data_IF_702262180115
#
_entry.id   IF_702262180115
#
_cell.length_a   1.000
_cell.length_b   1.000
_cell.length_c   1.000
_cell.angle_alpha   90.00
_cell.angle_beta   90.00
_cell.angle_gamma   90.00
#
_symmetry.space_group_name_H-M   'P 1'
#
loop_
_entity.id
_entity.type
_entity.pdbx_description
1 polymer ?
#
# COMPACT_ATOMS: atom_id res chain seq x y z
N UNK A 1 19.99 -9.86 0.52
CA UNK A 1 20.60 -10.73 -0.64
C UNK A 1 19.35 -9.76 -1.85
N UNK A 2 20.01 -8.72 -2.48
CA UNK A 2 19.46 -7.74 -3.07
C UNK A 2 18.76 -8.65 -4.56
N UNK A 3 17.04 -8.24 -3.96
CA UNK A 3 16.52 -9.32 -5.29
C UNK A 3 16.74 -8.10 -6.89
N UNK A 4 17.24 -9.09 -7.89
CA UNK A 4 17.28 -8.24 -8.95
C UNK A 4 16.45 -7.50 -9.97
N UNK A 5 15.02 -8.25 -9.01
CA UNK A 5 13.64 -7.80 -9.92
C UNK A 5 12.56 -6.96 -9.03
N UNK A 6 11.71 -6.50 -9.44
CA UNK A 6 10.38 -5.45 -8.82
C UNK A 6 9.66 -6.48 -8.14
N UNK A 7 9.09 -6.19 -6.55
CA UNK A 7 8.68 -7.21 -5.81
C UNK A 7 7.63 -7.90 -6.46
N UNK A 8 6.72 -7.25 -7.23
CA UNK A 8 6.15 -8.75 -7.95
C UNK A 8 6.78 -9.30 -9.03
N UNK A 9 7.64 -9.43 -9.48
CA UNK A 9 8.37 -10.79 -9.93
C UNK A 9 9.12 -11.16 -8.79
N UNK A 10 9.57 -11.20 -7.81
CA UNK A 10 9.87 -12.04 -6.80
C UNK A 10 9.22 -12.85 -6.15
N UNK A 11 7.41 -12.57 -6.06
CA UNK A 11 6.69 -13.22 -5.49
C UNK A 11 6.10 -14.41 -6.37
N UNK A 12 6.10 -13.97 -8.42
CA UNK A 12 6.00 -14.58 -9.24
C UNK A 12 6.72 -15.98 -9.14
N UNK A 13 7.94 -15.60 -8.96
CA UNK A 13 9.03 -16.67 -9.18
C UNK A 13 9.34 -17.60 -7.94
N UNK A 14 9.22 -17.06 -6.86
CA UNK A 14 8.93 -17.46 -5.46
C UNK A 14 8.53 -18.82 -5.50
N UNK A 15 9.07 -20.01 -4.75
CA UNK A 15 8.71 -21.50 -4.49
C UNK A 15 7.44 -21.34 -3.44
N UNK A 16 6.59 -21.87 -3.87
CA UNK A 16 5.42 -22.17 -2.58
C UNK A 16 6.13 -22.41 -1.11
N UNK A 17 7.44 -23.89 -1.11
CA UNK A 17 7.47 -23.83 0.23
C UNK A 17 8.51 -22.73 0.95
N UNK A 18 8.88 -21.59 -0.20
CA UNK A 18 9.68 -20.07 0.25
C UNK A 18 8.54 -19.37 0.91
N UNK A 19 7.15 -19.14 0.27
CA UNK A 19 6.51 -18.04 0.59
C UNK A 19 5.60 -18.96 2.13
N UNK A 20 5.24 -20.27 2.09
CA UNK A 20 4.56 -20.95 2.88
C UNK A 20 5.25 -21.01 4.57
N UNK A 21 6.85 -20.73 4.37
CA UNK A 21 8.01 -21.04 5.34
C UNK A 21 6.98 -19.55 6.00
N UNK A 22 6.80 -18.79 5.53
CA UNK A 22 6.55 -17.38 6.17
C UNK A 22 4.94 -17.56 6.80
N UNK A 23 4.46 -16.68 8.10
CA UNK A 23 3.36 -16.47 8.61
C UNK A 23 3.05 -14.88 8.07
N UNK A 24 3.55 -14.02 7.40
CA UNK A 24 3.11 -12.68 6.87
C UNK A 24 4.32 -12.16 6.07
N UNK A 25 4.14 -11.12 5.03
CA UNK A 25 4.75 -10.69 3.91
C UNK A 25 4.63 -8.74 4.55
N UNK A 26 5.72 -8.58 5.30
CA UNK A 26 5.94 -7.50 5.43
C UNK A 26 5.99 -6.04 4.44
N UNK A 27 5.58 -5.52 3.85
CA UNK A 27 5.46 -4.43 2.76
C UNK A 27 6.43 -2.63 3.16
N UNK A 28 7.83 -2.64 3.31
CA UNK A 28 7.98 -1.68 3.77
C UNK A 28 8.44 -0.63 2.49
N UNK A 29 6.59 0.11 1.68
CA UNK A 29 7.17 0.74 0.90
C UNK A 29 6.09 2.20 0.95
N UNK A 30 5.42 2.61 -0.17
CA UNK A 30 4.35 3.29 0.01
C UNK A 30 3.06 2.24 -0.91
N UNK A 31 1.92 2.63 -1.37
CA UNK A 31 0.74 1.71 -1.64
C UNK A 31 1.30 1.49 -3.07
N UNK A 32 1.39 1.74 -3.45
CA UNK A 32 2.49 0.83 -5.01
C UNK A 32 3.02 0.17 -4.67
N UNK A 33 3.76 -1.06 -3.83
CA UNK A 33 3.93 -1.73 -3.09
C UNK A 33 3.19 -2.91 -2.96
N UNK A 34 2.09 -2.47 -2.26
CA UNK A 34 1.01 -3.43 -1.83
C UNK A 34 0.36 -3.89 -3.43
N UNK A 35 -0.24 -2.58 -4.45
CA UNK A 35 -0.61 -3.37 -5.49
C UNK A 35 0.26 -4.24 -6.19
N UNK A 36 1.64 -4.04 -6.53
CA UNK A 36 2.17 -4.98 -6.94
C UNK A 36 2.09 -6.52 -6.42
N UNK A 37 2.47 -6.71 -4.79
CA UNK A 37 2.26 -7.94 -4.42
C UNK A 37 1.09 -8.54 -4.50
N UNK A 38 -0.21 -7.67 -4.45
CA UNK A 38 -1.76 -8.26 -4.35
C UNK A 38 -1.65 -8.77 -5.78
N UNK A 39 -1.69 -7.94 -6.92
CA UNK A 39 -1.41 -8.75 -8.74
C UNK A 39 -0.28 -9.63 -8.92
N UNK A 40 0.60 -9.59 -8.01
CA UNK A 40 0.99 -11.37 -8.50
C UNK A 40 0.91 -12.62 -7.61
N UNK A 41 -0.04 -12.45 -6.61
CA UNK A 41 -0.58 -13.26 -5.38
C UNK A 41 -1.91 -13.87 -6.43
N UNK A 42 -2.42 -12.80 -6.77
CA UNK A 42 -3.75 -12.91 -7.66
C UNK A 42 -3.02 -13.81 -9.37
N UNK A 43 -2.34 -13.37 -9.76
CA UNK A 43 -1.81 -14.03 -10.82
C UNK A 43 -1.33 -15.33 -11.14
N UNK A 44 -0.90 -15.38 -9.35
CA UNK A 44 -0.89 -16.85 -9.32
C UNK A 44 -1.75 -18.05 -9.45
N UNK A 45 -2.76 -17.61 -8.92
CA UNK A 45 -4.38 -18.17 -8.41
C UNK A 45 -4.88 -18.50 -9.74
N UNK A 46 -4.91 -17.59 -10.38
CA UNK A 46 -4.95 -17.29 -12.00
C UNK A 46 -4.60 -18.84 -12.51
N UNK A 47 -3.21 -18.45 -12.73
CA UNK A 47 -2.53 -20.04 -13.41
C UNK A 47 -2.80 -20.81 -12.95
N UNK A 48 -3.22 -21.06 -11.57
CA UNK A 48 -3.30 -22.04 -10.73
C UNK A 48 -4.66 -22.77 -11.32
N UNK A 49 -5.62 -22.37 -11.75
CA UNK A 49 -7.35 -22.40 -11.76
C UNK A 49 -7.64 -23.46 -12.21
N UNK A 50 -6.44 -24.25 -13.25
CA UNK A 50 -6.98 -25.52 -14.16
C UNK A 50 -6.42 -26.71 -13.17
N UNK A 51 -6.09 -26.51 -12.06
CA UNK A 51 -5.19 -27.42 -11.38
C UNK A 51 -5.74 -27.41 -10.22
N UNK A 52 -6.39 -28.16 -9.30
CA UNK A 52 -7.15 -28.24 -8.01
C UNK A 52 -6.50 -28.65 -6.79
N UNK A 53 -5.14 -29.32 -7.42
CA UNK A 53 -3.97 -29.41 -6.16
C UNK A 53 -3.19 -28.38 -6.35
N UNK A 54 -2.37 -27.54 -7.12
CA UNK A 54 -1.89 -25.85 -7.12
C UNK A 54 -3.04 -24.85 -6.74
N UNK A 55 -4.61 -25.23 -6.92
CA UNK A 55 -4.98 -23.74 -6.68
C UNK A 55 -5.41 -23.88 -5.44
N UNK A 56 -5.92 -25.37 -4.64
CA UNK A 56 -5.44 -25.42 -2.84
C UNK A 56 -4.19 -24.82 -2.21
N UNK A 57 -2.93 -24.45 -3.06
CA UNK A 57 -1.45 -24.52 -2.01
C UNK A 57 -1.33 -23.13 -2.62
N UNK A 58 -2.22 -22.00 -3.86
CA UNK A 58 -1.75 -21.17 -3.85
C UNK A 58 -3.17 -20.54 -3.29
N UNK A 59 -4.02 -21.04 -2.98
CA UNK A 59 -5.02 -20.39 -1.90
C UNK A 59 -4.68 -19.72 -0.54
N UNK A 60 -4.06 -20.45 -0.13
CA UNK A 60 -3.20 -20.85 1.67
C UNK A 60 -2.20 -19.55 1.10
N UNK A 61 -1.16 -19.26 0.02
CA UNK A 61 -0.48 -18.66 -0.15
C UNK A 61 -1.00 -17.45 -0.20
N UNK A 62 -2.24 -17.37 -1.08
CA UNK A 62 -2.94 -15.68 -1.13
C UNK A 62 -3.90 -15.39 0.51
N UNK A 63 -3.71 -16.43 1.03
CA UNK A 63 -4.33 -16.06 2.29
C UNK A 63 -3.44 -15.62 3.73
N UNK A 64 -1.73 -15.43 3.11
CA UNK A 64 -0.74 -15.25 3.91
C UNK A 64 -0.93 -13.62 4.07
N UNK A 65 -0.67 -12.91 5.44
CA UNK A 65 -1.60 -11.88 6.38
C UNK A 65 -0.12 -10.72 5.30
N UNK A 66 -0.74 -9.97 4.69
CA UNK A 66 0.35 -8.35 4.45
C UNK A 66 0.29 -7.28 5.20
N UNK A 67 1.21 -7.86 5.79
CA UNK A 67 1.82 -6.16 6.95
C UNK A 67 2.25 -5.09 6.01
N UNK A 68 1.61 -3.79 5.84
CA UNK A 68 2.35 -2.63 5.61
C UNK A 68 3.10 -1.79 6.54
N UNK A 69 4.38 -1.54 6.65
CA UNK A 69 4.90 -0.10 7.10
C UNK A 69 5.37 0.59 5.82
N UNK A 70 4.13 1.60 6.38
CA UNK A 70 4.81 2.78 5.26
C UNK A 70 5.92 3.79 5.58
N UNK A 71 6.34 3.83 3.88
CA UNK A 71 7.82 4.64 3.48
C UNK A 71 8.17 5.58 2.88
N UNK A 72 6.71 5.48 1.90
CA UNK A 72 5.88 6.27 0.79
C UNK A 72 5.63 8.09 1.16
N UNK A 73 5.67 8.81 0.44
CA UNK A 73 5.44 10.02 0.60
C UNK A 73 3.87 10.13 1.32
N UNK A 74 3.15 9.26 0.56
CA UNK A 74 2.02 9.76 0.84
C UNK A 74 1.22 7.83 1.21
N UNK A 75 0.93 7.47 2.13
CA UNK A 75 0.87 6.09 2.15
C UNK A 75 -0.89 6.01 2.83
N UNK A 76 -1.43 6.54 1.89
CA UNK A 76 -3.52 6.55 2.12
C UNK A 76 -3.72 5.05 2.92
N UNK A 77 -3.42 3.73 2.49
CA UNK A 77 -3.77 2.30 3.06
C UNK A 77 -3.06 2.71 4.51
N UNK A 78 -1.63 3.09 4.89
CA UNK A 78 -1.92 3.18 6.25
C UNK A 78 -2.59 4.03 6.99
N UNK A 79 -3.24 5.77 6.28
CA UNK A 79 -3.62 6.00 7.08
C UNK A 79 -5.31 5.49 7.43
N UNK A 80 -5.76 4.75 7.01
CA UNK A 80 -7.06 4.49 6.35
C UNK A 80 -6.97 3.56 7.68
N UNK A 81 -6.30 2.55 7.61
CA UNK A 81 -5.89 1.15 8.82
C UNK A 81 -5.86 1.90 10.16
N UNK A 82 -5.14 3.13 10.10
CA UNK A 82 -4.91 3.38 12.06
C UNK A 82 -6.00 4.24 11.97
N UNK A 83 -6.88 4.95 10.71
CA UNK A 83 -8.40 5.53 11.71
C UNK A 83 -8.98 4.11 12.11
N UNK A 84 -9.15 3.10 11.03
CA UNK A 84 -10.17 2.11 11.52
C UNK A 84 -9.19 1.67 13.08
N UNK A 85 -8.37 1.45 13.32
CA UNK A 85 -7.67 1.17 14.30
C UNK A 85 -8.08 2.06 15.62
N UNK A 86 -8.79 2.87 15.90
CA UNK A 86 -9.11 4.12 16.68
C UNK A 86 -8.02 5.17 16.42
N UNK A 87 -6.74 4.88 16.03
CA UNK A 87 -5.37 5.86 15.90
C UNK A 87 -5.69 7.22 14.91
N UNK A 88 -5.99 8.27 15.54
CA UNK A 88 -6.47 9.57 14.70
C UNK A 88 -5.69 9.97 13.67
N UNK A 89 -6.09 10.75 12.77
CA UNK A 89 -5.59 10.68 11.38
C UNK A 89 -4.26 11.56 12.02
N UNK A 90 -4.41 12.74 13.20
CA UNK A 90 -3.21 13.15 13.36
C UNK A 90 -1.68 12.92 13.77
N UNK A 91 -1.83 11.73 14.11
CA UNK A 91 -0.89 11.03 14.83
C UNK A 91 -0.12 10.06 13.64
N UNK A 92 -0.84 9.62 12.75
CA UNK A 92 -0.32 8.89 11.25
C UNK A 92 0.65 10.32 10.58
N UNK A 93 -0.03 11.61 10.08
CA UNK A 93 0.66 12.25 9.70
C UNK A 93 2.42 12.65 10.16
N UNK A 94 2.62 12.16 11.03
CA UNK A 94 3.85 12.39 12.08
C UNK A 94 4.84 10.77 11.61
N UNK A 95 4.32 10.05 10.84
CA UNK A 95 4.83 8.94 10.69
C UNK A 95 5.47 9.07 8.75
N UNK A 96 4.67 9.90 8.14
CA UNK A 96 4.59 9.84 6.91
C UNK A 96 5.18 11.36 5.95
N UNK A 97 5.43 12.15 6.84
CA UNK A 97 5.79 13.59 6.46
C UNK A 97 7.16 14.11 6.62
N UNK A 98 7.95 13.17 6.98
CA UNK A 98 9.64 13.88 7.73
C UNK A 98 10.85 12.87 7.62
N UNK A 99 11.64 13.76 6.99
CA UNK A 99 13.10 13.01 7.01
C UNK A 99 13.15 12.26 8.23
N UNK A 100 13.39 13.05 9.57
CA UNK A 100 13.79 12.63 11.14
C UNK A 100 12.73 11.49 11.16
N UNK A 101 12.31 10.33 10.65
CA UNK A 101 11.46 9.68 10.80
C UNK A 101 11.86 8.88 10.72
N UNK A 102 13.12 8.36 9.69
CA UNK A 102 13.75 7.00 9.48
C UNK A 102 14.22 6.37 10.43
N UNK A 103 14.30 7.34 11.90
CA UNK A 103 15.02 6.78 13.01
C UNK A 103 13.66 5.96 13.66
N UNK A 104 12.92 6.81 13.77
CA UNK A 104 11.17 5.99 13.92
C UNK A 104 10.74 4.85 13.74
N UNK A 105 10.81 4.83 11.78
CA UNK A 105 10.52 4.02 11.43
C UNK A 105 11.24 2.85 11.29
N UNK A 106 12.12 2.66 11.30
CA UNK A 106 13.49 1.92 11.92
C UNK A 106 13.24 1.14 13.12
N UNK A 107 13.38 2.12 14.24
CA UNK A 107 12.67 1.58 15.54
C UNK A 107 11.30 0.76 14.96
N UNK A 108 10.23 1.27 14.40
CA UNK A 108 8.99 0.52 14.93
C UNK A 108 8.63 -0.46 13.87
N UNK A 109 10.04 -0.55 12.82
CA UNK A 109 10.27 -1.71 12.04
C UNK A 109 10.70 -2.86 13.08
N UNK A 110 11.61 -2.53 13.80
CA UNK A 110 12.71 -3.65 14.13
C UNK A 110 11.58 -3.80 15.29
N UNK A 111 10.71 -2.92 16.02
CA UNK A 111 10.28 -3.30 17.29
C UNK A 111 8.91 -4.40 16.55
N UNK A 112 8.59 -4.10 16.05
CA UNK A 112 7.27 -4.80 15.19
C UNK A 112 7.63 -6.18 14.68
N UNK A 113 9.04 -6.27 13.97
CA UNK A 113 10.12 -7.08 13.70
C UNK A 113 10.09 -8.36 14.79
N UNK A 114 10.26 -7.12 16.32
CA UNK A 114 10.98 -8.22 17.32
C UNK A 114 10.25 -7.96 18.27
N UNK A 115 8.48 -8.09 18.47
CA UNK A 115 7.54 -7.86 19.30
C UNK A 115 7.20 -9.41 19.91
N UNK A 116 7.24 -10.10 20.46
CA UNK A 116 6.45 -11.43 20.87
C UNK A 116 5.08 -10.93 20.46
N UNK A 117 4.51 -12.12 19.37
CA UNK A 117 3.60 -12.14 19.04
C UNK A 117 2.15 -12.36 19.48
N UNK A 118 2.58 -12.31 20.71
CA UNK A 118 1.86 -12.42 22.36
C UNK A 118 2.14 -11.48 23.68
N UNK A 119 1.26 -10.53 23.35
CA UNK A 119 1.30 -9.73 24.83
C UNK A 119 -0.15 -10.40 25.15
N UNK A 120 0.03 -10.92 26.80
CA UNK A 120 -0.68 -11.18 27.46
C UNK A 120 -1.27 -10.21 28.01
N UNK A 121 -2.53 -9.56 28.02
CA UNK A 121 -2.91 -8.00 27.90
C UNK A 121 -3.39 -7.90 29.52
N UNK A 122 -2.67 -8.29 30.56
CA UNK A 122 -3.03 -8.25 31.84
C UNK A 122 -1.42 -8.02 32.80
N UNK A 123 -0.17 -7.55 32.35
CA UNK A 123 0.56 -7.73 32.47
C UNK A 123 1.43 -5.88 31.99
N UNK A 124 0.94 -5.83 31.30
CA UNK A 124 2.13 -4.25 30.80
C UNK A 124 1.07 -2.98 32.06
N UNK A 125 2.36 -3.12 32.38
CA UNK A 125 2.71 -1.75 33.98
C UNK A 125 3.60 -0.57 32.76
N UNK A 126 2.69 0.70 32.48
CA UNK A 126 3.89 1.66 32.20
C UNK A 126 4.40 1.74 30.79
N UNK A 127 4.13 2.83 29.75
CA UNK A 127 4.62 3.22 29.04
C UNK A 127 4.96 2.61 27.54
N UNK A 128 5.02 0.79 27.91
CA UNK A 128 5.33 0.47 27.16
C UNK A 128 4.28 0.49 25.46
N UNK A 129 5.29 0.49 24.41
CA UNK A 129 3.61 0.49 23.15
C UNK A 129 3.90 -1.11 22.96
N UNK A 130 2.58 -2.03 23.71
CA UNK A 130 2.50 -3.25 22.95
C UNK A 130 1.76 -2.94 21.43
N UNK A 131 2.92 -3.00 20.95
CA UNK A 131 2.35 -3.56 18.99
C UNK A 131 1.74 -4.79 19.02
N UNK A 132 0.35 -4.61 18.73
CA UNK A 132 -0.83 -5.68 18.49
C UNK A 132 -0.34 -5.93 17.20
N UNK A 133 -0.49 -7.04 16.75
CA UNK A 133 -0.13 -7.40 14.90
C UNK A 133 -1.86 -8.17 14.69
N UNK A 134 -2.73 -7.25 14.46
CA UNK A 134 -3.73 -7.95 14.00
C UNK A 134 -4.43 -7.86 12.51
N UNK A 135 -3.78 -9.20 11.92
CA UNK A 135 -4.91 -9.43 10.52
C UNK A 135 -6.43 -9.15 10.79
N UNK A 136 -6.56 -8.39 9.69
CA UNK A 136 -8.10 -8.12 9.30
C UNK A 136 -8.35 -7.93 8.12
N UNK A 137 -9.43 -8.72 7.65
CA UNK A 137 -9.94 -8.84 6.04
C UNK A 137 -10.00 -7.56 5.46
N UNK A 138 -9.62 -7.10 4.62
CA UNK A 138 -9.70 -5.80 3.27
C UNK A 138 -11.11 -6.09 2.21
N UNK A 139 -11.39 -5.30 1.92
CA UNK A 139 -12.12 -5.69 0.72
C UNK A 139 -11.16 -5.27 -0.48
N UNK A 140 -11.52 -5.71 -1.54
CA UNK A 140 -10.58 -5.60 -3.03
C UNK A 140 -11.62 -4.90 -4.03
N UNK A 141 -11.22 -4.09 -5.25
CA UNK A 141 -11.33 -3.67 -5.98
C UNK A 141 -11.35 -4.29 -7.10
N UNK A 142 -12.11 -5.13 -8.29
CA UNK A 142 -11.56 -5.88 -9.07
C UNK A 142 -11.94 -4.92 -10.53
N UNK A 143 -10.73 -4.08 -11.04
CA UNK A 143 -10.98 -3.32 -11.94
C UNK A 143 -10.59 -4.53 -13.59
N UNK A 144 -11.19 -4.38 -14.93
CA UNK A 144 -11.21 -5.18 -15.97
C UNK A 144 -11.18 -3.60 -16.79
N UNK A 145 -9.75 -3.52 -17.70
CA UNK A 145 -10.07 -2.47 -18.53
C UNK A 145 -10.50 -3.56 -20.09
N UNK A 146 -10.81 -2.51 -20.89
CA UNK A 146 -11.61 -3.27 -22.29
C UNK A 146 -9.79 -3.27 -22.84
N UNK A 147 -9.90 -4.49 -23.43
CA UNK A 147 -8.89 -5.03 -24.54
C UNK A 147 -7.88 -5.91 -23.02
N UNK A 148 -8.36 -5.95 -22.10
CA UNK A 148 -7.62 -6.88 -21.15
C UNK A 148 -7.57 -8.19 -20.70
N UNK A 149 -7.03 -9.10 -21.07
CA UNK A 149 -7.29 -10.63 -20.49
C UNK A 149 -7.73 -11.05 -18.78
N UNK A 150 -6.44 -9.89 -18.43
CA UNK A 150 -6.41 -10.00 -16.65
C UNK A 150 -6.95 -9.25 -16.21
N UNK A 151 -7.97 -9.36 -14.89
CA UNK A 151 -8.16 -8.44 -14.44
C UNK A 151 -7.50 -8.17 -13.29
N UNK A 152 -6.90 -6.53 -12.49
CA UNK A 152 -6.23 -6.15 -12.01
C UNK A 152 -7.00 -6.14 -10.63
N UNK A 153 -6.15 -6.05 -9.69
CA UNK A 153 -7.14 -5.93 -8.09
C UNK A 153 -6.19 -4.62 -7.72
N UNK A 154 -6.96 -3.70 -6.74
CA UNK A 154 -7.18 -2.61 -6.12
C UNK A 154 -7.54 -2.55 -4.81
N UNK A 155 -6.70 -2.08 -3.89
CA UNK A 155 -7.64 -2.01 -2.29
C UNK A 155 -7.77 -0.90 -1.82
N UNK A 156 -7.43 0.28 -2.80
CA UNK A 156 -7.83 1.86 -2.24
C UNK A 156 -8.66 2.62 -3.18
N UNK A 157 -8.11 2.76 -4.60
CA UNK A 157 -9.02 3.82 -5.12
C UNK A 157 -8.57 3.85 -6.53
N UNK A 158 -9.44 3.73 -7.32
CA UNK A 158 -9.51 4.19 -9.15
C UNK A 158 -9.31 5.20 -9.41
N UNK A 159 -8.85 6.24 -10.00
CA UNK A 159 -8.74 7.38 -10.19
C UNK A 159 -8.75 7.85 -11.28
N UNK A 160 -9.32 8.35 -11.79
CA UNK A 160 -9.89 9.37 -13.15
C UNK A 160 -9.90 10.65 -13.21
N UNK A 161 -9.43 11.87 -14.53
CA UNK A 161 -9.79 13.52 -14.58
C UNK A 161 -8.82 13.84 -13.59
N UNK A 162 -9.36 15.01 -13.13
CA UNK A 162 -7.91 15.86 -12.64
C UNK A 162 -7.40 14.86 -11.75
N UNK A 163 -7.68 14.05 -10.86
CA UNK A 163 -6.83 13.38 -9.96
C UNK A 163 -6.05 12.46 -10.05
N UNK A 164 -5.76 11.92 -11.45
CA UNK A 164 -5.16 11.08 -12.23
C UNK A 164 -4.01 12.01 -12.39
N UNK A 165 -4.90 12.93 -13.34
CA UNK A 165 -3.63 14.03 -13.64
C UNK A 165 -2.91 14.54 -12.84
N UNK A 166 -3.33 15.21 -11.28
CA UNK A 166 -2.56 15.01 -10.76
C UNK A 166 -1.05 14.67 -9.96
N UNK A 167 -2.03 13.40 -9.53
CA UNK A 167 -1.18 12.42 -9.80
C UNK A 167 -0.14 11.78 -10.05
N UNK A 168 0.06 11.78 -11.64
CA UNK A 168 0.78 11.21 -13.07
C UNK A 168 1.80 12.66 -12.78
N UNK A 169 0.83 14.09 -12.82
CA UNK A 169 1.76 15.03 -13.79
C UNK A 169 2.58 15.61 -12.60
N UNK A 170 2.63 15.55 -11.49
CA UNK A 170 3.54 15.91 -10.27
C UNK A 170 4.22 15.13 -9.54
N UNK A 171 4.16 13.98 -9.92
CA UNK A 171 5.36 12.81 -9.83
C UNK A 171 6.85 13.55 -9.46
N UNK A 172 7.13 14.27 -10.35
CA UNK A 172 8.37 15.11 -10.13
C UNK A 172 8.65 15.55 -9.40
N UNK A 173 7.45 16.16 -8.73
CA UNK A 173 8.01 16.84 -7.09
C UNK A 173 7.84 15.72 -6.12
N UNK A 174 8.18 14.52 -6.50
CA UNK A 174 8.20 13.49 -5.33
C UNK A 174 8.87 13.74 -3.90
N UNK A 175 10.15 14.64 -4.10
CA UNK A 175 10.64 15.29 -2.81
C UNK A 175 10.03 16.03 -1.88
N UNK A 176 8.81 16.55 -1.98
CA UNK A 176 7.99 17.14 -1.14
C UNK A 176 6.98 16.57 -0.32
N UNK A 177 7.17 14.81 -0.59
CA UNK A 177 6.37 14.25 0.24
C UNK A 177 4.77 14.51 -0.40
N UNK A 178 3.96 14.10 0.51
CA UNK A 178 2.45 14.41 0.48
C UNK A 178 1.82 15.73 -0.10
N UNK A 179 2.67 16.89 0.85
CA UNK A 179 2.56 18.03 0.01
C UNK A 179 2.25 19.03 -1.64
N UNK A 180 3.25 17.57 -2.52
CA UNK A 180 2.92 17.21 -3.63
C UNK A 180 1.68 17.39 -4.28
N UNK A 181 0.81 16.87 -3.41
CA UNK A 181 -0.85 16.44 -4.06
C UNK A 181 -1.51 17.92 -3.58
N UNK A 182 -1.18 18.68 -2.51
CA UNK A 182 -1.60 19.87 -2.43
C UNK A 182 -2.02 20.97 -3.34
N UNK A 183 0.00 20.89 -3.99
CA UNK A 183 0.39 21.79 -4.95
C UNK A 183 -0.09 21.42 -6.09
N UNK A 184 -0.35 20.22 -6.85
CA UNK A 184 -0.94 19.83 -7.90
C UNK A 184 -2.87 20.48 -7.87
N UNK A 185 -3.12 19.39 -6.69
CA UNK A 185 -4.60 20.36 -6.66
C UNK A 185 -4.77 22.04 -7.15
N UNK A 186 -4.23 23.08 -6.29
CA UNK A 186 -4.28 23.92 -6.27
C UNK A 186 -3.89 24.32 -7.80
N UNK A 187 -2.89 23.90 -8.38
CA UNK A 187 -2.65 24.55 -9.30
C UNK A 187 -3.13 24.17 -10.77
N UNK A 188 -3.63 22.84 -10.50
CA UNK A 188 -4.37 22.12 -11.74
C UNK A 188 -6.16 22.72 -11.66
N UNK A 189 -6.61 23.08 -9.71
CA UNK A 189 -7.72 23.97 -10.05
C UNK A 189 -7.13 25.43 -10.79
N UNK A 190 -6.46 26.18 -10.65
CA UNK A 190 -5.80 27.45 -11.46
C UNK A 190 -6.16 27.98 -12.69
N UNK A 191 -4.79 26.18 -13.26
CA UNK A 191 -5.17 26.32 -14.61
C UNK A 191 -6.80 25.88 -15.20
N UNK A 192 -7.40 25.24 -14.62
CA UNK A 192 -8.37 25.27 -15.21
C UNK A 192 -9.73 26.48 -15.14
N UNK A 193 -9.72 26.83 -14.22
CA UNK A 193 -10.45 28.15 -13.81
C UNK A 193 -9.96 29.14 -15.05
N UNK A 194 -8.54 29.45 -15.40
CA UNK A 194 -8.14 30.35 -16.35
C UNK A 194 -8.67 30.22 -18.05
N UNK A 195 -8.58 28.58 -17.91
CA UNK A 195 -9.19 27.93 -19.15
C UNK A 195 -10.63 28.09 -19.65
N UNK A 196 -11.33 28.02 -18.90
CA UNK A 196 -12.77 28.19 -19.01
C UNK A 196 -13.41 29.67 -19.17
N UNK A 197 -12.53 30.36 -18.24
CA UNK A 197 -12.80 32.03 -18.74
C UNK A 197 -12.69 32.16 -19.97
N UNK A 198 -11.35 31.42 -20.84
CA UNK A 198 -10.68 31.73 -22.42
C UNK A 198 -12.04 31.10 -22.82
N UNK A 199 -12.16 29.71 -22.75
CA UNK A 199 -13.47 29.36 -23.54
C UNK A 199 -14.73 30.26 -23.75
N UNK A 200 -14.98 30.59 -22.55
CA UNK A 200 -16.31 31.53 -21.92
C UNK A 200 -15.94 32.92 -23.09
N UNK A 201 -15.18 33.56 -23.43
CA UNK A 201 -14.74 34.54 -23.65
C UNK A 201 -14.45 34.95 -25.03
N UNK A 202 -14.70 33.33 -25.78
CA UNK A 202 -14.65 33.30 -27.51
C UNK A 202 -13.51 33.46 -27.91
N UNK A 203 -12.24 33.59 -27.89
CA UNK A 203 -10.59 33.91 -28.05
C UNK A 203 -10.23 32.28 -28.62
#
# INVERSE_FOLDING_TARGET
MAVPFGANQYILKASKDELLSYRGICLVSGDGLIFEVINALQERLNKAQDNPALLATEREINAIPLFHIPSGSSNATASSSAFQSGYGPYRMRLICSSLSTIKDLLLSALSVLTAPLKCDADQASGDEICWRLESRPIDAILVQSAGETTPHIGILSLTWGLIADIDIGFEFLRCLGGTRNVIGAVLSIIRWFFSLQNLCNGN
#
